data_IF_853837840318
#
_entry.id   IF_853837840318
#
_cell.length_a   1.000
_cell.length_b   1.000
_cell.length_c   1.000
_cell.angle_alpha   90.00
_cell.angle_beta   90.00
_cell.angle_gamma   90.00
#
_symmetry.space_group_name_H-M   'P 1'
#
loop_
_entity.id
_entity.type
_entity.pdbx_description
1 polymer ?
#
# COMPACT_ATOMS: atom_id res chain seq x y z
N UNK A 1 7.71 -4.49 -7.15
CA UNK A 1 8.93 -5.38 -6.78
C UNK A 1 7.52 -6.57 -6.43
N UNK A 2 8.05 -7.64 -7.21
CA UNK A 2 7.60 -8.98 -6.90
C UNK A 2 8.40 -10.42 -7.63
N UNK A 3 6.97 -11.15 -7.91
CA UNK A 3 7.37 -12.55 -8.61
C UNK A 3 7.54 -12.64 -10.42
N UNK A 4 8.24 -13.13 -11.10
CA UNK A 4 8.02 -12.64 -12.48
C UNK A 4 6.79 -13.00 -12.89
N UNK A 5 5.29 -13.52 -12.44
CA UNK A 5 4.30 -13.30 -13.12
C UNK A 5 3.14 -12.05 -12.74
N UNK A 6 3.87 -11.43 -11.83
CA UNK A 6 3.47 -9.89 -11.23
C UNK A 6 3.70 -9.05 -12.56
N UNK A 7 4.00 -9.24 -13.58
CA UNK A 7 4.33 -8.23 -14.91
C UNK A 7 2.42 -8.72 -15.46
N UNK A 8 1.76 -8.90 -15.01
CA UNK A 8 0.44 -9.22 -15.52
C UNK A 8 -0.09 -7.88 -15.43
N UNK A 9 -0.21 -7.80 -13.81
CA UNK A 9 -0.79 -6.61 -13.27
C UNK A 9 -0.10 -5.46 -13.69
N UNK A 10 1.30 -5.33 -13.99
CA UNK A 10 1.66 -4.25 -14.52
C UNK A 10 0.90 -3.90 -16.19
N UNK A 11 0.87 -4.98 -16.54
CA UNK A 11 0.17 -4.76 -18.02
C UNK A 11 -1.68 -4.38 -17.66
N UNK A 12 -2.01 -4.35 -16.79
CA UNK A 12 -3.59 -4.29 -16.06
C UNK A 12 -3.44 -2.39 -15.92
N UNK A 13 -2.61 -2.30 -15.50
CA UNK A 13 -1.67 -0.72 -15.29
C UNK A 13 -1.75 0.07 -16.00
N UNK A 14 -0.60 -0.61 -17.27
CA UNK A 14 -0.78 -0.11 -18.76
C UNK A 14 -2.08 0.11 -19.18
N UNK A 15 -3.14 -1.04 -19.15
CA UNK A 15 -4.35 -1.14 -20.02
C UNK A 15 -5.39 0.20 -19.23
N UNK A 16 -5.08 0.08 -17.99
CA UNK A 16 -6.03 1.33 -17.46
C UNK A 16 -5.53 3.26 -18.03
N UNK A 17 -3.90 3.02 -18.36
CA UNK A 17 -3.34 4.37 -18.98
C UNK A 17 -1.92 4.58 -18.54
N UNK A 18 -1.54 3.76 -17.14
CA UNK A 18 -0.07 4.13 -17.27
C UNK A 18 0.84 3.93 -18.61
N UNK A 19 2.06 5.17 -18.33
CA UNK A 19 2.92 5.25 -19.61
C UNK A 19 3.60 4.42 -19.65
N UNK A 20 4.17 4.09 -18.63
CA UNK A 20 5.41 3.04 -18.62
C UNK A 20 5.43 2.20 -16.91
N UNK A 21 5.61 0.52 -17.44
CA UNK A 21 5.52 -0.13 -16.11
C UNK A 21 7.37 -0.90 -16.26
N UNK A 22 7.73 -0.84 -14.94
CA UNK A 22 9.09 -1.37 -14.64
C UNK A 22 8.81 -2.69 -13.53
N UNK A 23 9.07 -3.90 -13.58
CA UNK A 23 8.96 -4.67 -12.41
C UNK A 23 10.53 -5.28 -11.86
N UNK A 24 10.19 -4.92 -10.60
CA UNK A 24 11.78 -5.49 -10.05
C UNK A 24 11.46 -6.47 -9.48
N UNK A 25 11.98 -7.56 -9.87
CA UNK A 25 12.03 -9.08 -9.78
C UNK A 25 13.79 -9.79 -9.79
N UNK A 26 13.82 -10.22 -8.68
CA UNK A 26 15.20 -10.57 -8.29
C UNK A 26 14.82 -12.28 -7.30
N UNK A 27 15.29 -13.24 -7.35
CA UNK A 27 15.60 -14.40 -6.13
C UNK A 27 15.59 -13.35 -4.67
N UNK A 28 16.94 -12.82 -4.70
CA UNK A 28 17.50 -11.69 -3.83
C UNK A 28 16.32 -11.14 -3.56
N UNK A 29 15.08 -10.82 -3.53
CA UNK A 29 14.37 -10.12 -2.93
C UNK A 29 13.17 -10.72 -2.31
N UNK A 30 12.99 -12.06 -2.49
CA UNK A 30 12.26 -13.33 -2.04
C UNK A 30 12.83 -12.89 -0.44
N UNK A 31 11.21 -12.66 0.49
CA UNK A 31 10.92 -12.84 1.99
C UNK A 31 11.73 -11.17 2.45
N UNK A 32 11.56 -10.30 1.83
CA UNK A 32 11.69 -9.25 2.09
C UNK A 32 10.82 -8.59 2.98
N UNK A 33 10.75 -8.10 4.32
CA UNK A 33 10.22 -7.15 5.12
C UNK A 33 9.87 -5.89 4.59
N UNK A 34 9.37 -4.72 5.03
CA UNK A 34 8.86 -3.81 4.78
C UNK A 34 9.92 -2.81 4.88
N UNK A 35 11.24 -3.01 5.18
CA UNK A 35 12.24 -2.44 5.67
C UNK A 35 13.30 -2.53 4.35
N UNK A 36 13.43 -3.65 3.74
CA UNK A 36 14.03 -4.36 2.52
C UNK A 36 13.57 -3.81 1.41
N UNK A 37 12.23 -4.22 1.49
CA UNK A 37 11.15 -4.12 0.74
C UNK A 37 11.41 -1.84 -0.07
N UNK A 38 11.34 -1.28 1.47
CA UNK A 38 11.54 0.16 1.26
C UNK A 38 12.59 0.67 0.31
N UNK A 39 13.83 -0.25 1.09
CA UNK A 39 15.05 0.07 0.20
C UNK A 39 15.26 -0.47 -1.15
N UNK A 40 14.78 -1.66 -1.55
CA UNK A 40 15.11 -2.04 -3.08
C UNK A 40 14.12 -1.00 -4.08
N UNK A 41 12.94 -0.69 -3.57
CA UNK A 41 12.16 0.66 -4.51
C UNK A 41 12.89 2.12 -4.27
N UNK A 42 13.20 2.26 -3.47
CA UNK A 42 13.98 3.81 -3.03
C UNK A 42 15.16 3.58 -4.21
N UNK A 43 15.83 2.63 -4.09
CA UNK A 43 17.34 2.36 -5.16
C UNK A 43 16.27 2.39 -6.53
N UNK A 44 15.32 1.72 -6.81
CA UNK A 44 15.04 1.93 -8.41
C UNK A 44 14.64 3.20 -8.77
N UNK A 45 13.75 3.92 -7.86
CA UNK A 45 12.96 5.56 -8.14
C UNK A 45 14.29 6.39 -8.13
N UNK A 46 15.77 6.03 -7.49
CA UNK A 46 16.82 7.02 -7.83
C UNK A 46 17.31 6.87 -9.40
N UNK A 47 17.06 4.99 -10.09
CA UNK A 47 17.35 5.46 -11.25
C UNK A 47 16.38 5.88 -12.17
N UNK A 48 15.14 6.73 -11.84
CA UNK A 48 14.21 7.61 -12.72
C UNK A 48 14.73 8.89 -11.85
N UNK A 49 15.17 10.03 -13.34
CA UNK A 49 15.22 11.57 -13.27
C UNK A 49 13.51 11.74 -12.61
N UNK A 50 13.71 12.99 -12.51
CA UNK A 50 12.16 13.73 -12.08
C UNK A 50 11.14 13.28 -11.45
N UNK A 51 11.12 12.52 -10.49
CA UNK A 51 9.88 11.90 -10.04
C UNK A 51 9.99 12.40 -8.89
N UNK A 52 8.68 13.53 -9.27
CA UNK A 52 8.37 14.62 -7.87
C UNK A 52 7.12 14.05 -7.18
N UNK A 53 6.04 13.11 -7.29
CA UNK A 53 4.95 12.60 -6.77
C UNK A 53 5.13 10.66 -6.90
N UNK A 54 5.33 10.91 -5.54
CA UNK A 54 5.17 8.82 -5.23
C UNK A 54 3.94 9.11 -4.49
N UNK A 55 3.39 7.69 -5.50
CA UNK A 55 1.80 7.47 -4.77
C UNK A 55 1.94 5.74 -4.44
N UNK A 56 1.50 5.15 -3.23
CA UNK A 56 1.71 4.03 -2.83
C UNK A 56 0.17 3.79 -1.94
N UNK A 57 0.00 2.64 -2.12
CA UNK A 57 -1.39 2.41 -1.83
C UNK A 57 -0.88 2.06 -0.12
N UNK A 58 -2.22 2.65 0.27
CA UNK A 58 -2.13 2.53 2.21
C UNK A 58 -1.68 1.35 2.63
N UNK A 59 -2.33 0.36 2.71
CA UNK A 59 -1.53 -1.01 3.28
C UNK A 59 -1.96 -2.40 2.49
N UNK A 60 -1.25 -3.78 2.65
CA UNK A 60 -1.48 -5.01 1.72
C UNK A 60 -2.02 -5.24 2.58
N UNK A 61 -3.08 -6.25 2.34
CA UNK A 61 -4.04 -7.42 2.76
C UNK A 61 -3.60 -8.51 3.31
N UNK A 62 -2.26 -8.81 3.46
CA UNK A 62 -1.29 -10.17 4.04
C UNK A 62 -0.74 -9.66 5.38
N UNK A 63 -0.34 -8.49 4.67
CA UNK A 63 0.99 -8.24 6.03
C UNK A 63 0.62 -6.98 6.97
N UNK A 64 -0.59 -6.12 6.34
CA UNK A 64 -1.13 -5.25 6.95
C UNK A 64 -0.54 -3.83 7.91
N UNK A 65 0.68 -3.64 7.26
CA UNK A 65 1.58 -2.95 7.99
C UNK A 65 1.68 -1.77 8.46
N UNK A 66 1.44 -1.02 6.37
CA UNK A 66 1.19 0.39 6.22
C UNK A 66 2.48 0.92 6.25
N UNK A 67 3.75 0.29 6.62
CA UNK A 67 5.34 0.82 6.61
C UNK A 67 5.65 1.53 5.52
N UNK A 68 5.53 0.73 5.02
CA UNK A 68 6.63 0.66 2.98
C UNK A 68 6.57 2.39 2.57
N UNK A 69 5.21 2.87 2.77
CA UNK A 69 5.36 4.17 2.41
C UNK A 69 5.85 5.17 3.01
N UNK A 70 6.26 5.48 4.32
CA UNK A 70 6.80 6.05 5.45
C UNK A 70 8.19 5.49 5.33
N UNK A 71 8.57 4.75 5.31
CA UNK A 71 9.96 3.77 5.03
C UNK A 71 10.79 4.43 3.68
N UNK A 72 9.90 4.02 2.65
CA UNK A 72 10.17 4.52 1.11
C UNK A 72 10.75 6.16 1.11
N UNK A 73 9.70 6.99 1.98
CA UNK A 73 9.79 8.32 2.16
C UNK A 73 11.33 8.74 2.48
N UNK A 74 11.74 7.99 3.62
CA UNK A 74 12.06 8.38 4.46
C UNK A 74 13.85 8.32 3.78
N UNK A 75 13.70 7.11 3.35
CA UNK A 75 14.77 6.50 2.35
C UNK A 75 15.51 7.42 1.16
N UNK A 76 14.25 8.15 0.72
CA UNK A 76 14.50 9.31 -0.66
C UNK A 76 14.79 10.48 0.44
N UNK A 77 14.40 10.59 1.70
CA UNK A 77 14.81 12.07 2.06
C UNK A 77 13.83 13.10 1.63
N UNK A 78 12.49 12.40 1.70
CA UNK A 78 11.36 13.27 1.04
C UNK A 78 10.04 13.37 1.83
N UNK A 79 9.48 14.04 1.85
CA UNK A 79 7.83 14.39 2.68
C UNK A 79 7.10 13.01 2.50
N UNK A 80 5.97 12.97 3.69
CA UNK A 80 5.31 11.85 3.51
C UNK A 80 3.67 12.50 4.06
N UNK A 81 2.77 12.18 3.53
CA UNK A 81 1.95 12.01 3.91
C UNK A 81 0.86 10.51 3.71
N UNK A 82 0.38 10.41 5.12
CA UNK A 82 -0.57 8.93 4.97
C UNK A 82 -2.04 9.16 4.93
N UNK A 83 -2.49 8.20 4.48
CA UNK A 83 -4.12 8.12 4.40
C UNK A 83 -4.79 8.92 3.56
N UNK A 84 -4.17 9.74 2.41
CA UNK A 84 -4.50 10.75 1.70
C UNK A 84 -5.95 10.13 0.52
N UNK A 85 -7.18 10.87 1.24
CA UNK A 85 -8.60 10.90 0.79
C UNK A 85 -8.39 11.58 -0.63
N UNK A 86 -8.27 12.58 -0.50
CA UNK A 86 -8.21 13.47 -1.92
C UNK A 86 -7.15 14.46 -2.01
N UNK A 87 -6.81 14.64 -3.28
CA UNK A 87 -5.87 15.80 -3.49
C UNK A 87 -7.16 17.07 -4.12
N UNK A 88 -6.49 17.67 -3.07
CA UNK A 88 -7.23 19.35 -3.29
C UNK A 88 -6.61 20.00 -4.95
N UNK A 89 -5.45 20.29 -4.37
CA UNK A 89 -4.60 21.09 -5.58
C UNK A 89 -3.42 20.68 -5.57
N UNK A 90 -2.99 20.45 -6.92
CA UNK A 90 -1.38 20.25 -7.08
C UNK A 90 -1.00 21.54 -7.83
N UNK A 91 0.60 22.11 -7.57
CA UNK A 91 1.21 22.90 -8.03
C UNK A 91 2.74 22.64 -8.81
N UNK A 92 3.74 23.33 -9.48
CA UNK A 92 4.82 22.64 -9.96
C UNK A 92 5.66 22.48 -8.40
N UNK A 93 5.67 22.84 -7.38
CA UNK A 93 6.47 22.82 -6.28
C UNK A 93 5.61 22.53 -5.19
N UNK A 94 4.31 22.71 -4.77
CA UNK A 94 3.08 22.00 -3.96
C UNK A 94 2.15 21.29 -4.24
N UNK A 95 1.38 20.86 -3.31
CA UNK A 95 0.53 20.22 -3.03
C UNK A 95 -0.41 20.20 -1.58
N UNK A 96 -1.88 20.47 -2.27
CA UNK A 96 -2.84 20.11 -0.76
C UNK A 96 -3.65 18.98 -1.01
N UNK A 97 -3.24 18.43 0.40
CA UNK A 97 -4.39 17.02 0.41
C UNK A 97 -4.74 17.21 1.74
N UNK A 98 -6.24 16.17 1.49
CA UNK A 98 -7.04 16.03 2.72
C UNK A 98 -6.85 14.69 2.77
N UNK A 99 -6.88 14.17 3.99
CA UNK A 99 -6.51 12.58 4.40
C UNK A 99 -7.75 12.36 5.52
N UNK A 100 -8.16 11.31 5.72
CA UNK A 100 -9.05 10.82 6.48
C UNK A 100 -8.08 9.96 7.73
N UNK A 101 -8.29 10.74 9.01
CA UNK A 101 -8.33 9.87 10.06
C UNK A 101 -9.41 9.41 10.72
N UNK A 102 -9.32 8.24 11.79
CA UNK A 102 -10.86 7.88 12.50
C UNK A 102 -11.82 8.86 12.89
N UNK A 103 -11.58 9.85 13.13
CA UNK A 103 -12.75 10.99 13.93
C UNK A 103 -12.55 12.04 13.33
N UNK A 104 -11.71 12.21 11.89
CA UNK A 104 -11.52 13.59 11.33
C UNK A 104 -10.88 13.88 9.91
N UNK A 105 -10.91 14.55 9.32
CA UNK A 105 -10.11 14.95 8.14
C UNK A 105 -9.45 16.13 8.55
N UNK A 106 -8.21 15.52 7.80
CA UNK A 106 -6.62 16.60 7.84
C UNK A 106 -6.37 17.48 7.06
N UNK A 107 -6.14 18.50 6.06
CA UNK A 107 -5.79 19.14 5.31
C UNK A 107 -4.70 19.66 5.31
N UNK A 108 -3.39 18.96 4.96
CA UNK A 108 -2.39 19.68 5.04
C UNK A 108 -1.46 20.18 3.61
N UNK A 109 -0.51 21.12 3.28
CA UNK A 109 0.29 21.84 1.92
C UNK A 109 1.51 20.54 2.37
N UNK A 110 1.59 20.21 1.39
CA UNK A 110 3.28 19.45 1.25
C UNK A 110 4.22 19.53 0.05
N UNK A 111 5.21 20.12 0.35
CA UNK A 111 6.20 19.98 -0.97
C UNK A 111 6.96 19.37 -1.89
N UNK A 112 6.39 19.44 -2.69
CA UNK A 112 7.20 18.18 -3.94
C UNK A 112 8.65 18.36 -3.83
N UNK A 113 9.43 17.05 -4.22
CA UNK A 113 8.75 16.31 -4.18
C UNK A 113 8.48 15.44 -2.90
N UNK A 114 7.79 14.49 -3.13
CA UNK A 114 6.63 13.92 -1.56
C UNK A 114 6.77 12.25 -2.06
N UNK A 115 5.77 11.62 -1.40
CA UNK A 115 5.58 10.77 -1.07
C UNK A 115 4.33 10.67 -0.60
N UNK A 116 2.84 10.08 -0.99
CA UNK A 116 1.42 9.61 -0.09
C UNK A 116 0.94 8.21 -0.19
N UNK A 117 0.39 7.91 0.41
CA UNK A 117 -0.55 6.51 0.63
C UNK A 117 -1.56 6.73 0.15
N UNK A 118 -2.58 6.08 -0.26
CA UNK A 118 -3.48 6.65 -0.71
C UNK A 118 -4.83 5.11 -0.31
N UNK A 119 -5.75 5.65 -0.17
CA UNK A 119 -7.15 4.82 0.23
C UNK A 119 -7.80 4.65 -1.41
N UNK A 120 -8.60 2.98 -1.42
CA UNK A 120 -9.50 2.86 -2.32
C UNK A 120 -10.16 3.95 -3.10
N UNK A 121 -11.06 4.89 -1.71
CA UNK A 121 -12.10 5.32 -2.10
C UNK A 121 -11.53 7.35 -2.92
N UNK A 122 -10.06 7.41 -2.92
CA UNK A 122 -9.55 8.51 -3.34
C UNK A 122 -10.43 8.85 -5.27
N UNK A 123 -10.62 7.90 -5.85
CA UNK A 123 -10.93 7.98 -6.88
C UNK A 123 -11.70 6.49 -6.90
N UNK A 124 -13.04 6.95 -8.49
CA UNK A 124 -13.44 5.46 -9.38
C UNK A 124 -12.48 5.30 -10.16
N UNK A 125 -11.65 4.00 -10.45
CA UNK A 125 -10.76 3.69 -11.49
C UNK A 125 -11.18 3.62 -12.69
N UNK A 126 -10.85 4.11 -13.54
CA UNK A 126 -11.37 3.87 -15.24
C UNK A 126 -11.63 2.31 -15.88
N UNK A 127 -12.44 1.99 -16.67
CA UNK A 127 -12.19 0.77 -17.32
C UNK A 127 -11.57 1.28 -18.44
N UNK A 128 -10.75 -0.19 -18.39
CA UNK A 128 -9.36 -0.14 -19.68
C UNK A 128 -10.36 -0.23 -21.11
N UNK A 129 -9.95 0.63 -22.00
CA UNK A 129 -10.40 1.01 -23.23
C UNK A 129 -9.66 -0.52 -24.28
N UNK A 130 -10.02 -0.43 -25.30
CA UNK A 130 -9.93 -1.42 -25.73
C UNK A 130 -8.34 -1.04 -26.62
N UNK A 131 -8.16 0.22 -26.98
CA UNK A 131 -6.74 0.42 -27.23
C UNK A 131 -5.78 0.44 -26.05
N UNK A 132 -6.44 0.86 -24.60
CA UNK A 132 -5.35 0.23 -23.93
C UNK A 132 -4.78 -1.06 -23.67
N UNK A 133 -5.88 -1.90 -23.90
CA UNK A 133 -5.67 -3.62 -23.58
C UNK A 133 -4.85 -3.99 -25.19
N UNK A 134 -4.54 -3.36 -26.17
CA UNK A 134 -4.13 -3.11 -27.23
C UNK A 134 -2.67 -3.15 -26.67
N UNK A 135 -2.29 -1.81 -26.41
CA UNK A 135 -1.00 -1.53 -26.11
C UNK A 135 -0.29 -2.43 -24.96
N UNK A 136 -0.82 -2.73 -23.37
CA UNK A 136 -0.67 -3.08 -22.42
C UNK A 136 0.16 -4.46 -23.01
N UNK A 137 -0.90 -5.33 -24.07
CA UNK A 137 0.03 -6.41 -24.80
C UNK A 137 1.17 -6.81 -25.11
N UNK A 138 1.17 -5.40 -26.41
CA UNK A 138 2.44 -4.96 -26.90
C UNK A 138 4.15 -4.62 -26.17
N UNK A 139 3.83 -3.85 -25.09
CA UNK A 139 4.42 -3.19 -23.85
C UNK A 139 5.35 -4.26 -23.98
N UNK A 140 7.17 -3.71 -23.80
CA UNK A 140 7.81 -4.21 -23.22
C UNK A 140 8.39 -3.54 -21.81
N UNK A 141 7.49 -4.62 -20.74
CA UNK A 141 8.21 -4.30 -19.75
C UNK A 141 9.34 -4.63 -19.23
N UNK A 142 10.43 -3.19 -18.93
CA UNK A 142 11.85 -3.86 -18.31
C UNK A 142 11.96 -4.69 -16.77
N UNK A 143 12.76 -5.99 -16.47
CA UNK A 143 12.49 -6.52 -15.54
C UNK A 143 14.14 -5.90 -14.98
N UNK A 144 14.40 -5.33 -13.56
CA UNK A 144 15.16 -4.93 -13.06
C UNK A 144 15.69 -6.30 -12.01
N UNK A 145 17.05 -5.91 -12.17
CA UNK A 145 17.26 -7.08 -10.64
C UNK A 145 18.05 -6.19 -10.14
N UNK A 146 18.89 -7.09 -8.73
CA UNK A 146 19.92 -6.47 -7.69
C UNK A 146 20.68 -5.90 -8.47
N UNK A 147 21.43 -6.42 -9.39
CA UNK A 147 22.68 -6.00 -9.80
C UNK A 147 22.19 -4.41 -11.11
N UNK A 148 21.26 -4.19 -11.53
CA UNK A 148 20.97 -3.10 -11.82
C UNK A 148 20.61 -1.98 -10.96
N UNK A 149 20.28 -2.59 -9.82
CA UNK A 149 20.08 -1.62 -8.69
C UNK A 149 21.18 -1.13 -8.08
N UNK A 150 22.15 -1.87 -7.81
CA UNK A 150 23.80 -1.62 -7.45
C UNK A 150 23.05 -1.74 -5.67
N UNK A 151 22.36 -2.92 -5.26
CA UNK A 151 22.42 -3.36 -4.24
C UNK A 151 22.64 -4.60 -3.80
N UNK A 152 23.54 -5.03 -2.33
CA UNK A 152 24.06 -6.03 -2.14
C UNK A 152 23.36 -7.21 -1.85
N UNK A 153 23.68 -8.24 -1.26
CA UNK A 153 22.59 -9.38 -0.67
C UNK A 153 22.26 -9.06 0.36
N UNK A 154 23.06 -8.57 1.35
CA UNK A 154 23.03 -8.11 2.33
C UNK A 154 22.10 -6.90 2.97
N UNK A 155 21.27 -6.28 1.77
CA UNK A 155 20.52 -5.56 1.69
C UNK A 155 19.47 -5.54 0.95
N UNK A 156 19.03 -6.83 0.73
CA UNK A 156 17.86 -7.35 0.29
C UNK A 156 16.86 -8.64 0.68
N UNK A 157 15.83 -8.76 0.20
CA UNK A 157 15.26 -9.83 0.87
C UNK A 157 15.26 -10.54 1.96
N UNK A 158 15.39 -11.24 2.43
CA UNK A 158 15.59 -11.65 3.71
C UNK A 158 16.86 -11.43 4.93
N UNK A 159 17.74 -11.26 3.76
CA UNK A 159 19.34 -10.99 4.54
C UNK A 159 19.29 -9.63 4.74
N UNK A 160 18.70 -8.76 4.14
CA UNK A 160 17.93 -7.62 4.07
C UNK A 160 16.91 -7.06 5.36
N UNK A 161 16.28 -7.95 5.46
CA UNK A 161 15.03 -7.94 6.55
C UNK A 161 15.01 -7.65 8.28
N UNK A 162 14.83 -6.94 8.74
CA UNK A 162 15.08 -6.25 10.41
C UNK A 162 13.43 -8.09 11.14
N UNK A 163 12.85 -8.57 10.42
CA UNK A 163 11.83 -8.90 10.50
C UNK A 163 11.57 -10.47 9.77
N UNK A 164 11.23 -11.22 10.23
CA UNK A 164 11.01 -12.53 9.71
C UNK A 164 10.12 -13.02 9.84
N UNK A 165 8.98 -13.79 9.36
CA UNK A 165 8.11 -14.26 9.74
C UNK A 165 8.50 -15.85 9.94
N UNK A 166 8.22 -16.36 10.99
CA UNK A 166 8.70 -17.86 12.08
C UNK A 166 7.27 -18.88 11.48
N UNK A 167 6.18 -18.24 11.75
CA UNK A 167 5.05 -19.21 11.55
C UNK A 167 3.57 -18.65 10.96
N UNK A 168 3.22 -18.86 10.29
CA UNK A 168 1.63 -19.15 9.85
C UNK A 168 0.96 -19.55 10.60
N UNK A 169 -0.47 -19.36 10.82
CA UNK A 169 -1.34 -20.32 11.42
C UNK A 169 -3.27 -18.91 11.11
N UNK A 170 -3.89 -20.56 10.96
CA UNK A 170 -5.40 -20.12 11.51
C UNK A 170 -5.65 -19.49 12.49
N UNK A 171 -6.17 -18.52 12.86
CA UNK A 171 -6.44 -18.14 14.25
C UNK A 171 -8.17 -19.18 14.24
N UNK A 172 -8.02 -19.78 15.61
CA UNK A 172 -9.43 -20.09 15.80
C UNK A 172 -10.12 -19.70 16.64
N UNK A 173 -11.47 -19.14 15.97
CA UNK A 173 -12.08 -18.07 16.31
C UNK A 173 -13.45 -18.98 17.16
N UNK A 174 -13.57 -18.90 18.47
CA UNK A 174 -14.39 -19.92 19.06
C UNK A 174 -15.63 -18.90 19.20
N UNK A 175 -16.58 -18.45 19.03
CA UNK A 175 -18.25 -18.10 19.08
C UNK A 175 -18.72 -18.82 19.45
N UNK A 176 -19.20 -18.01 20.62
CA UNK A 176 -20.14 -18.40 21.66
C UNK A 176 -21.80 -17.65 21.28
N UNK A 177 -22.28 -18.06 20.56
CA UNK A 177 -23.37 -17.43 20.01
C UNK A 177 -24.92 -17.87 21.13
N UNK A 178 -25.06 -16.88 21.92
CA UNK A 178 -26.31 -17.01 22.72
C UNK A 178 -27.00 -15.79 22.20
N UNK A 179 -28.33 -16.79 21.85
CA UNK A 179 -29.94 -15.97 21.67
C UNK A 179 -30.29 -15.55 23.14
N UNK A 180 -30.94 -14.49 22.67
CA UNK A 180 -31.78 -14.02 23.50
C UNK A 180 -33.43 -14.17 23.23
N UNK A 181 -33.98 -14.98 24.50
CA UNK A 181 -35.10 -14.52 24.40
C UNK A 181 -36.30 -13.83 25.09
N UNK A 182 -37.32 -13.83 24.95
CA UNK A 182 -38.27 -12.85 25.27
C UNK A 182 -39.15 -11.72 24.35
N UNK A 183 -40.06 -10.95 25.49
CA UNK A 183 -40.26 -9.78 24.06
C UNK A 183 -38.85 -8.86 23.42
N UNK A 184 -39.46 -8.04 22.58
CA UNK A 184 -39.05 -7.26 22.69
C UNK A 184 -37.68 -6.14 23.33
N UNK A 185 -38.48 -5.56 24.47
CA UNK A 185 -37.92 -4.88 25.24
C UNK A 185 -36.84 -5.83 26.17
N UNK A 186 -37.33 -7.00 26.51
CA UNK A 186 -36.62 -7.38 27.40
C UNK A 186 -35.19 -8.06 26.53
N UNK A 187 -35.51 -8.05 24.87
CA UNK A 187 -34.31 -8.15 24.67
C UNK A 187 -33.29 -7.48 24.55
N UNK A 188 -33.80 -5.75 24.65
CA UNK A 188 -32.86 -4.91 24.59
C UNK A 188 -32.31 -4.85 26.37
N UNK A 189 -32.97 -5.13 27.06
CA UNK A 189 -32.36 -4.85 28.34
C UNK A 189 -31.28 -6.02 28.33
N UNK A 190 -31.53 -7.24 28.01
CA UNK A 190 -30.29 -8.48 28.42
C UNK A 190 -29.05 -8.14 27.62
N UNK A 191 -29.25 -7.58 26.13
CA UNK A 191 -28.18 -6.66 25.43
C UNK A 191 -27.70 -5.78 26.15
N UNK A 192 -28.23 -4.73 26.73
CA UNK A 192 -27.98 -3.19 27.13
C UNK A 192 -27.24 -4.11 28.47
N UNK A 193 -27.42 -4.32 29.16
CA UNK A 193 -26.83 -5.58 30.74
C UNK A 193 -25.43 -5.81 30.05
N UNK A 194 -25.58 -6.91 29.41
CA UNK A 194 -24.29 -7.47 28.40
C UNK A 194 -22.96 -6.36 28.01
N UNK A 195 -23.57 -5.26 26.81
CA UNK A 195 -22.93 -4.39 26.94
C UNK A 195 -22.06 -3.51 27.79
N UNK A 196 -22.99 -3.52 28.65
CA UNK A 196 -22.28 -2.57 30.30
C UNK A 196 -21.72 -3.42 30.66
N UNK A 197 -21.86 -4.81 31.36
CA UNK A 197 -20.52 -5.58 31.39
C UNK A 197 -19.25 -5.87 31.23
N UNK A 198 -19.54 -5.59 29.53
CA UNK A 198 -18.28 -5.72 28.89
C UNK A 198 -17.55 -4.28 28.82
N UNK A 199 -18.06 -2.85 29.31
CA UNK A 199 -17.56 -1.85 29.45
C UNK A 199 -17.55 -0.94 28.32
N UNK A 200 -18.35 -1.29 27.06
CA UNK A 200 -18.57 -0.83 26.40
C UNK A 200 -19.40 0.41 25.80
N UNK A 201 -20.85 0.33 27.05
CA UNK A 201 -21.66 1.15 27.21
C UNK A 201 -21.76 2.03 28.78
#
# INVERSE_FOLDING_TARGET
MGPPQSVEMLREAIALGMDKAVLLSDRAFAGADTWATALTLAAAINKFDDCKLIILGKQTLDGDTGQVGPELAQKLNIPFIGYASSILDISKNRMTIKRLMEDRYETFEIRLPAAISVGKDINIPRVPSLRGKLRAKNEIIPVLDKNYLGLDQSQTGLEGSYTQVIKIFMPEHHYEVKMVEGTPDEQVDDIYLRLKELNIV
#
